data_IF_573342658739
#
_entry.id   IF_573342658739
#
_cell.length_a   1.000
_cell.length_b   1.000
_cell.length_c   1.000
_cell.angle_alpha   90.00
_cell.angle_beta   90.00
_cell.angle_gamma   90.00
#
_symmetry.space_group_name_H-M   'P 1'
#
loop_
_entity.id
_entity.type
_entity.pdbx_description
1 polymer ?
#
# COMPACT_ATOMS: atom_id res chain seq x y z
N UNK A 1 1.97 5.64 -27.09
CA UNK A 1 0.38 4.86 -27.70
C UNK A 1 -0.43 6.27 -26.71
N UNK A 2 -0.60 6.21 -26.21
CA UNK A 2 -1.72 7.51 -25.42
C UNK A 2 -1.33 8.54 -25.49
N UNK A 3 -0.40 9.46 -26.02
CA UNK A 3 0.08 10.46 -26.39
C UNK A 3 -0.27 11.84 -27.84
N UNK A 4 -0.33 10.00 -28.18
CA UNK A 4 -1.05 10.21 -29.57
C UNK A 4 -2.92 10.43 -29.47
N UNK A 5 -3.54 10.05 -29.10
CA UNK A 5 -4.84 9.61 -28.54
C UNK A 5 -5.20 11.43 -28.17
N UNK A 6 -4.55 12.20 -27.50
CA UNK A 6 -4.68 13.67 -27.06
C UNK A 6 -5.40 13.16 -25.43
N UNK A 7 -4.78 12.31 -24.65
CA UNK A 7 -5.39 11.61 -23.42
C UNK A 7 -4.58 12.53 -22.03
N UNK A 8 -4.73 13.06 -21.30
CA UNK A 8 -3.83 13.95 -20.95
C UNK A 8 -2.68 12.54 -19.83
N UNK A 9 -1.48 12.49 -19.99
CA UNK A 9 -0.89 11.61 -19.09
C UNK A 9 0.21 12.45 -18.17
N UNK A 10 0.17 11.65 -17.05
CA UNK A 10 0.67 12.59 -16.05
C UNK A 10 2.11 11.37 -15.38
N UNK A 11 2.74 12.21 -16.22
CA UNK A 11 4.54 11.40 -16.42
C UNK A 11 5.20 10.95 -15.42
N UNK A 12 4.61 11.52 -13.99
CA UNK A 12 4.82 11.10 -12.34
C UNK A 12 3.82 9.66 -11.92
N UNK A 13 2.88 9.79 -13.11
CA UNK A 13 2.57 7.94 -12.73
C UNK A 13 3.55 6.76 -13.22
N UNK A 14 3.55 6.02 -11.93
CA UNK A 14 4.37 4.87 -12.59
C UNK A 14 3.99 4.14 -13.80
N UNK A 15 4.67 3.14 -14.57
CA UNK A 15 4.40 2.60 -15.34
C UNK A 15 3.26 1.70 -15.09
N UNK A 16 1.87 1.39 -15.65
CA UNK A 16 1.41 0.15 -15.09
C UNK A 16 2.08 -0.78 -15.47
N UNK A 17 2.48 -2.31 -14.88
CA UNK A 17 3.10 -3.06 -15.28
C UNK A 17 2.69 -4.12 -16.20
N UNK A 18 3.41 -4.46 -17.40
CA UNK A 18 2.52 -4.70 -18.75
C UNK A 18 2.08 -6.52 -18.07
N UNK A 19 1.10 -6.98 -18.87
CA UNK A 19 0.50 -8.38 -18.48
C UNK A 19 1.78 -9.22 -18.44
N UNK A 20 3.25 -9.14 -19.23
CA UNK A 20 3.68 -9.94 -19.15
C UNK A 20 5.03 -9.39 -18.22
N UNK A 21 4.86 -8.75 -17.18
CA UNK A 21 5.01 -8.41 -15.75
C UNK A 21 4.59 -9.12 -14.96
N UNK A 22 3.04 -9.97 -14.84
CA UNK A 22 2.67 -10.95 -14.15
C UNK A 22 3.43 -11.58 -13.37
N UNK A 23 3.57 -11.79 -12.45
CA UNK A 23 4.14 -13.08 -11.45
C UNK A 23 2.99 -13.39 -11.22
N UNK A 24 2.71 -15.19 -11.51
CA UNK A 24 1.72 -15.80 -11.12
C UNK A 24 2.68 -16.45 -9.83
N UNK A 25 1.55 -16.41 -8.66
CA UNK A 25 1.90 -16.47 -7.19
C UNK A 25 1.65 -17.69 -7.05
N UNK A 26 2.46 -18.49 -6.28
CA UNK A 26 1.48 -19.38 -5.34
C UNK A 26 0.88 -19.09 -4.39
N UNK A 27 -0.70 -19.75 -4.31
CA UNK A 27 -1.85 -19.48 -3.41
C UNK A 27 -1.34 -18.97 -2.07
N UNK A 28 0.06 -19.96 -1.52
CA UNK A 28 0.10 -19.86 0.22
C UNK A 28 1.04 -17.82 -0.07
N UNK A 29 1.41 -17.57 -0.75
CA UNK A 29 2.30 -16.66 -0.85
C UNK A 29 1.46 -15.32 -1.76
N UNK A 30 0.28 -15.87 -2.31
CA UNK A 30 -1.05 -14.57 -2.03
C UNK A 30 -1.54 -14.05 -0.79
N UNK A 31 -1.39 -15.04 -0.19
CA UNK A 31 -2.36 -15.00 0.96
C UNK A 31 -1.74 -14.52 1.89
N UNK A 32 -0.16 -14.76 2.52
CA UNK A 32 0.26 -13.83 2.90
C UNK A 32 0.51 -12.21 2.71
N UNK A 33 0.49 -12.05 0.83
CA UNK A 33 0.61 -11.04 1.09
C UNK A 33 -1.19 -9.91 1.10
N UNK A 34 -1.81 -10.88 1.12
CA UNK A 34 -3.07 -10.61 1.73
C UNK A 34 -3.27 -10.37 3.20
N UNK A 35 -2.53 -11.22 4.07
CA UNK A 35 -2.76 -10.47 5.59
C UNK A 35 -2.02 -9.31 5.61
N UNK A 36 -0.35 -9.64 5.30
CA UNK A 36 0.41 -7.84 5.06
C UNK A 36 -0.54 -6.85 4.99
N UNK A 37 -1.49 -6.79 3.52
CA UNK A 37 -1.95 -5.63 3.21
C UNK A 37 -2.86 -5.60 3.98
N UNK A 38 -3.27 -6.07 4.70
CA UNK A 38 -4.96 -6.27 5.87
C UNK A 38 -3.93 -5.64 7.17
N UNK A 39 -3.00 -5.98 7.81
CA UNK A 39 -2.03 -5.25 8.00
C UNK A 39 -1.54 -3.76 8.54
N UNK A 40 -1.13 -3.33 7.21
CA UNK A 40 -1.12 -2.20 6.78
C UNK A 40 -2.42 -1.27 6.78
N UNK A 41 -3.07 -1.75 6.40
CA UNK A 41 -4.63 -1.04 6.12
C UNK A 41 -5.17 -0.88 7.41
N UNK A 42 -5.11 -1.84 8.18
CA UNK A 42 -5.66 -1.82 9.76
C UNK A 42 -4.81 -0.38 10.56
N UNK A 43 -3.01 -0.45 10.69
CA UNK A 43 -2.66 0.43 10.68
C UNK A 43 -3.04 2.10 10.58
N UNK A 44 -3.15 2.02 9.16
CA UNK A 44 -3.52 3.06 8.35
C UNK A 44 -4.72 3.63 8.77
N UNK A 45 -5.90 2.97 9.29
CA UNK A 45 -7.27 3.16 9.81
C UNK A 45 -6.95 3.35 11.36
N UNK A 46 -5.91 3.85 11.49
CA UNK A 46 -5.42 3.62 13.23
C UNK A 46 -5.90 2.74 14.35
N UNK A 47 -5.70 2.01 13.88
CA UNK A 47 -5.26 0.67 14.85
C UNK A 47 -3.70 0.40 15.23
N UNK A 48 -4.09 0.42 17.03
CA UNK A 48 -2.64 0.39 17.32
C UNK A 48 -2.09 -0.36 16.89
N UNK A 49 -0.77 0.24 16.55
CA UNK A 49 0.41 -0.15 15.67
C UNK A 49 0.86 -1.35 16.43
N UNK A 50 1.52 -1.24 17.59
CA UNK A 50 2.09 -2.32 18.34
C UNK A 50 0.95 -3.53 19.07
N UNK A 51 0.20 -3.22 19.23
CA UNK A 51 -0.66 -4.49 19.07
C UNK A 51 -0.77 -5.65 17.35
N UNK A 52 -0.81 -4.58 16.45
CA UNK A 52 -1.20 -4.96 15.20
C UNK A 52 0.27 -5.59 14.60
N UNK A 53 1.50 -5.40 15.34
CA UNK A 53 2.93 -5.74 15.05
C UNK A 53 3.43 -6.77 15.67
N UNK A 54 2.82 -7.19 16.83
CA UNK A 54 2.96 -8.12 17.69
C UNK A 54 2.11 -9.06 17.39
N UNK A 55 0.82 -9.00 17.00
CA UNK A 55 0.02 -10.34 15.87
C UNK A 55 0.56 -10.72 14.89
N UNK A 56 0.91 -10.07 13.68
CA UNK A 56 1.98 -9.94 12.32
C UNK A 56 3.15 -10.84 12.72
N UNK A 57 3.77 -10.43 14.20
CA UNK A 57 5.20 -11.48 14.03
C UNK A 57 4.74 -13.01 15.33
N UNK A 58 3.40 -12.89 15.70
CA UNK A 58 3.11 -14.25 16.23
C UNK A 58 2.26 -15.37 14.92
N UNK A 59 2.16 -14.66 14.12
CA UNK A 59 1.46 -15.50 12.48
C UNK A 59 3.02 -15.95 12.32
N UNK A 60 3.83 -15.24 12.41
CA UNK A 60 5.23 -15.48 11.75
C UNK A 60 5.61 -14.56 10.62
N UNK A 61 4.73 -13.70 10.10
CA UNK A 61 4.22 -13.32 8.77
C UNK A 61 5.28 -11.90 8.22
N UNK A 62 5.87 -11.67 9.80
CA UNK A 62 7.06 -10.48 9.42
C UNK A 62 8.41 -10.50 8.87
N UNK A 63 8.15 -11.66 7.95
CA UNK A 63 9.51 -11.63 6.75
C UNK A 63 8.59 -11.29 5.47
N UNK A 64 7.52 -11.73 5.48
CA UNK A 64 6.35 -11.35 4.02
C UNK A 64 6.28 -9.68 3.71
N UNK A 65 6.43 -9.09 4.99
CA UNK A 65 6.46 -7.70 4.98
C UNK A 65 7.50 -7.10 4.00
N UNK A 66 7.24 -6.32 2.45
CA UNK A 66 7.70 -5.44 2.08
C UNK A 66 8.51 -4.50 2.84
N UNK A 67 9.68 -4.31 2.51
CA UNK A 67 10.74 -3.12 2.99
C UNK A 67 9.66 -1.43 3.35
N UNK A 68 9.15 -1.40 1.85
CA UNK A 68 8.06 -0.30 1.60
C UNK A 68 7.04 0.20 2.81
N UNK A 69 6.48 -1.18 3.36
CA UNK A 69 5.70 -1.78 4.01
C UNK A 69 5.70 -2.14 5.58
N UNK A 70 7.03 -2.11 5.88
CA UNK A 70 7.84 -1.61 7.08
C UNK A 70 7.03 -0.32 7.94
N UNK A 71 7.70 -0.49 9.26
CA UNK A 71 6.80 0.72 10.30
C UNK A 71 7.86 1.73 10.16
N UNK A 72 9.20 1.64 9.59
CA UNK A 72 10.15 2.53 9.57
C UNK A 72 10.22 3.35 8.31
N UNK A 73 9.04 2.66 7.40
CA UNK A 73 8.54 4.02 5.59
C UNK A 73 8.27 4.69 6.01
N UNK A 74 8.31 5.58 5.51
CA UNK A 74 7.60 6.86 5.43
C UNK A 74 6.30 6.93 4.68
N UNK A 75 5.92 5.83 3.75
CA UNK A 75 4.69 5.43 3.54
C UNK A 75 3.70 5.21 3.81
N UNK A 76 3.67 4.48 5.24
CA UNK A 76 2.21 4.35 5.89
C UNK A 76 2.10 5.68 6.81
N UNK A 77 2.40 6.22 6.63
CA UNK A 77 2.52 7.81 7.89
C UNK A 77 2.21 8.79 7.48
N UNK A 78 1.53 9.29 6.75
CA UNK A 78 0.87 10.45 6.58
C UNK A 78 -0.99 10.25 6.78
N UNK A 79 -1.60 10.44 7.35
CA UNK A 79 -2.99 10.89 7.91
C UNK A 79 -3.08 11.91 6.30
N UNK A 80 -3.88 11.51 5.53
CA UNK A 80 -4.07 12.88 4.90
C UNK A 80 -5.07 13.81 5.61
N UNK A 81 -4.50 14.90 6.23
CA UNK A 81 -5.35 16.07 7.09
C UNK A 81 -6.24 16.24 5.73
N UNK A 82 -7.53 16.20 5.97
CA UNK A 82 -8.49 16.56 5.59
C UNK A 82 -9.26 18.02 5.72
N UNK A 83 -8.29 18.78 4.84
CA UNK A 83 -8.22 20.29 4.84
C UNK A 83 -9.71 20.22 4.15
N UNK A 84 -10.56 20.57 4.48
CA UNK A 84 -12.37 21.11 3.58
C UNK A 84 -12.86 22.10 5.22
N UNK A 85 -12.44 23.03 4.59
CA UNK A 85 -12.98 24.15 5.57
C UNK A 85 -11.70 25.60 4.80
N UNK A 86 -11.96 26.60 4.10
CA UNK A 86 -12.87 27.43 3.94
C UNK A 86 -13.27 28.01 2.31
N UNK A 87 -13.84 28.00 1.78
CA UNK A 87 -14.11 29.05 0.65
C UNK A 87 -15.75 29.04 0.59
N UNK A 88 -16.15 30.39 1.59
CA UNK A 88 -17.47 30.84 1.62
C UNK A 88 -17.54 31.85 2.73
N UNK A 89 -17.18 33.34 2.55
CA UNK A 89 -17.31 34.26 2.70
C UNK A 89 -17.41 35.57 2.03
#
# INVERSE_FOLDING_TARGET
>A
MLERLAVPVNPNLPRVESDAEARFRDPKEAAKRAIVLYFVISVAHEADRETALTWLKDEGLWDAVSPKEKPSSRVIIQPRKKSWRQRGG
#
